data_IF_993302359880
#
_entry.id   IF_993302359880
#
_cell.length_a   1.000
_cell.length_b   1.000
_cell.length_c   1.000
_cell.angle_alpha   90.00
_cell.angle_beta   90.00
_cell.angle_gamma   90.00
#
_symmetry.space_group_name_H-M   'P 1'
#
loop_
_entity.id
_entity.type
_entity.pdbx_description
1 polymer ?
#
# COMPACT_ATOMS: atom_id res chain seq x y z
N UNK A 1 7.76 -56.43 41.10
CA UNK A 1 8.63 -54.76 40.17
C UNK A 1 7.44 -54.05 40.02
N UNK A 2 7.64 -52.96 40.51
CA UNK A 2 6.67 -51.26 40.47
C UNK A 2 6.14 -51.08 38.98
N UNK A 3 5.05 -51.22 38.96
CA UNK A 3 4.29 -51.27 37.36
C UNK A 3 4.21 -49.47 37.05
N UNK A 4 4.23 -48.24 38.60
CA UNK A 4 4.27 -47.45 38.44
C UNK A 4 5.27 -46.43 37.29
N UNK A 5 6.26 -46.89 36.82
CA UNK A 5 7.00 -46.61 35.70
C UNK A 5 6.25 -46.51 34.15
N UNK A 6 5.63 -47.36 34.02
CA UNK A 6 4.97 -47.62 32.75
C UNK A 6 3.67 -47.35 32.63
N UNK A 7 2.89 -47.01 33.87
CA UNK A 7 1.53 -46.60 33.87
C UNK A 7 1.94 -44.99 33.77
N UNK A 8 2.86 -44.28 34.70
CA UNK A 8 3.25 -42.59 34.32
C UNK A 8 3.68 -42.43 33.23
N UNK A 9 4.13 -43.13 32.19
CA UNK A 9 4.17 -43.23 30.96
C UNK A 9 3.23 -42.88 30.12
N UNK A 10 2.44 -44.21 30.41
CA UNK A 10 1.00 -43.85 29.72
C UNK A 10 -0.06 -43.31 29.94
N UNK A 11 0.20 -42.47 31.58
CA UNK A 11 -1.07 -41.29 31.86
C UNK A 11 0.17 -39.49 31.16
N UNK A 12 1.07 -39.76 30.91
CA UNK A 12 2.00 -38.44 30.22
C UNK A 12 1.60 -38.71 28.55
N UNK A 13 1.50 -39.75 27.79
CA UNK A 13 1.12 -40.08 26.72
C UNK A 13 -0.74 -39.75 26.40
N UNK A 14 -1.72 -39.89 27.63
CA UNK A 14 -2.81 -39.97 27.38
C UNK A 14 -3.14 -38.36 27.39
N UNK A 15 -2.61 -37.84 28.47
CA UNK A 15 -2.77 -36.78 28.34
C UNK A 15 -1.86 -35.44 27.14
N UNK A 16 -1.10 -36.33 26.45
CA UNK A 16 -0.63 -35.15 25.34
C UNK A 16 -1.25 -35.98 24.22
N UNK A 17 -1.87 -36.83 23.68
CA UNK A 17 -3.01 -37.35 22.76
C UNK A 17 -4.49 -36.12 23.32
N UNK A 18 -4.95 -36.05 24.68
CA UNK A 18 -6.10 -35.42 24.47
C UNK A 18 -5.80 -33.98 24.86
N UNK A 19 -5.08 -33.48 24.37
CA UNK A 19 -4.50 -32.18 24.21
C UNK A 19 -4.56 -31.47 22.67
N UNK A 20 -5.13 -31.51 21.96
CA UNK A 20 -4.98 -31.11 20.27
C UNK A 20 -5.51 -29.58 21.03
N UNK A 21 -4.68 -28.55 20.65
CA UNK A 21 -5.11 -26.84 20.63
C UNK A 21 -5.70 -26.52 19.79
N UNK A 22 -7.10 -25.58 19.74
CA UNK A 22 -8.10 -25.46 19.05
C UNK A 22 -7.01 -24.60 18.02
N UNK A 23 -6.42 -24.94 17.23
CA UNK A 23 -5.39 -24.41 15.80
C UNK A 23 -6.73 -23.64 15.18
N UNK A 24 -7.48 -24.67 14.76
CA UNK A 24 -8.71 -24.05 13.45
C UNK A 24 -9.54 -23.30 14.35
N UNK A 25 -9.74 -22.58 15.65
CA UNK A 25 -10.18 -21.47 15.97
C UNK A 25 -9.43 -20.64 16.02
N UNK A 26 -8.18 -20.34 16.36
CA UNK A 26 -6.93 -19.39 16.09
C UNK A 26 -6.83 -18.86 14.57
N UNK A 27 -7.15 -19.87 14.02
CA UNK A 27 -5.94 -19.58 12.57
C UNK A 27 -7.47 -19.20 11.74
N UNK A 28 -8.07 -18.35 11.44
CA UNK A 28 -9.38 -18.04 10.60
C UNK A 28 -8.84 -17.77 9.09
N UNK A 29 -8.89 -18.27 8.04
CA UNK A 29 -8.90 -17.72 7.06
C UNK A 29 -9.98 -16.34 6.74
N UNK A 30 -9.80 -14.82 6.18
CA UNK A 30 -10.53 -14.31 6.07
C UNK A 30 -11.14 -13.86 4.97
N UNK A 31 -12.28 -13.98 5.07
CA UNK A 31 -13.68 -14.46 4.05
C UNK A 31 -13.62 -12.82 2.79
N UNK A 32 -13.90 -13.52 1.68
CA UNK A 32 -14.56 -12.04 0.98
C UNK A 32 -13.32 -11.25 0.94
N UNK A 33 -11.39 -11.43 1.05
CA UNK A 33 -10.98 -10.51 1.00
C UNK A 33 -9.37 -11.32 0.60
N UNK A 34 -9.21 -11.03 -0.69
CA UNK A 34 -7.67 -11.35 -1.73
C UNK A 34 -6.50 -11.22 -0.26
N UNK A 35 -6.05 -12.41 0.02
CA UNK A 35 -4.86 -12.38 0.90
C UNK A 35 -3.33 -12.28 -0.43
N UNK A 36 -2.23 -11.85 0.71
CA UNK A 36 -1.15 -11.90 -0.40
C UNK A 36 -0.61 -13.98 -0.90
N UNK A 37 -0.95 -14.84 -0.02
CA UNK A 37 -1.28 -16.08 -0.32
C UNK A 37 -2.08 -16.31 -2.11
N UNK A 38 -3.56 -15.90 -1.57
CA UNK A 38 -4.29 -16.21 -3.03
C UNK A 38 -3.92 -15.00 -4.26
N UNK A 39 -3.98 -13.74 -4.07
CA UNK A 39 -3.19 -12.57 -5.14
C UNK A 39 -2.71 -13.59 -6.43
N UNK A 40 -1.99 -14.45 -5.83
CA UNK A 40 -0.95 -14.95 -7.17
C UNK A 40 -1.32 -16.01 -7.47
N UNK A 41 -2.34 -16.82 -6.94
CA UNK A 41 -2.59 -18.44 -7.42
C UNK A 41 -3.65 -18.08 -7.94
N UNK A 42 -4.46 -17.00 -8.81
CA UNK A 42 -5.36 -16.83 -9.31
C UNK A 42 -5.14 -16.36 -10.85
N UNK A 43 -5.60 -16.36 -12.01
CA UNK A 43 -5.24 -15.82 -13.13
C UNK A 43 -5.93 -14.96 -13.04
N UNK A 44 -6.92 -14.86 -12.69
CA UNK A 44 -7.89 -13.74 -12.43
C UNK A 44 -7.81 -12.37 -11.45
N UNK A 45 -6.94 -13.33 -10.73
CA UNK A 45 -6.27 -12.08 -9.47
C UNK A 45 -5.15 -11.11 -10.37
N UNK A 46 -4.55 -12.67 -11.19
CA UNK A 46 -3.33 -11.57 -11.54
C UNK A 46 -3.58 -10.42 -12.62
N UNK A 47 -4.95 -10.60 -13.11
CA UNK A 47 -5.12 -10.25 -14.26
C UNK A 47 -5.71 -8.88 -13.65
N UNK A 48 -6.42 -8.66 -12.30
CA UNK A 48 -6.80 -7.86 -11.57
C UNK A 48 -5.17 -6.41 -11.14
N UNK A 49 -4.75 -7.58 -10.75
CA UNK A 49 -3.45 -6.94 -10.15
C UNK A 49 -2.75 -6.39 -11.07
N UNK A 50 -2.35 -6.72 -12.47
CA UNK A 50 -1.59 -5.73 -13.29
C UNK A 50 -2.78 -4.16 -13.69
N UNK A 51 -3.97 -4.68 -13.44
CA UNK A 51 -5.22 -3.30 -13.87
C UNK A 51 -5.50 -2.53 -12.68
N UNK A 52 -4.56 -3.50 -11.53
CA UNK A 52 -4.46 -2.40 -10.06
C UNK A 52 -3.07 -1.54 -10.52
N UNK A 53 -2.09 -1.86 -11.39
CA UNK A 53 -1.07 -0.47 -11.73
C UNK A 53 -1.65 0.58 -12.37
N UNK A 54 -2.51 -0.12 -13.64
CA UNK A 54 -2.77 0.66 -14.47
C UNK A 54 -3.77 2.27 -13.94
N UNK A 55 -4.71 1.82 -12.93
CA UNK A 55 -5.57 2.23 -12.38
C UNK A 55 -4.45 3.20 -11.62
N UNK A 56 -3.40 3.32 -10.84
CA UNK A 56 -2.61 4.48 -10.35
C UNK A 56 -2.22 5.59 -11.13
N UNK A 57 -1.51 4.65 -12.12
CA UNK A 57 -1.29 5.35 -13.18
C UNK A 57 -2.28 6.27 -13.91
N UNK A 58 -3.68 6.56 -13.81
CA UNK A 58 -5.01 7.03 -14.73
C UNK A 58 -5.20 8.10 -13.49
N UNK A 59 -5.14 8.01 -12.50
CA UNK A 59 -5.17 8.91 -11.10
C UNK A 59 -4.27 10.20 -11.69
N UNK A 60 -5.70 11.37 -11.48
CA UNK A 60 -5.36 12.42 -10.94
C UNK A 60 -4.93 12.67 -9.91
N UNK A 61 -6.04 12.19 -8.79
CA UNK A 61 -5.92 12.34 -7.25
C UNK A 61 -6.32 11.06 -6.86
N UNK A 62 -5.55 10.66 -5.55
CA UNK A 62 -5.46 9.11 -5.63
C UNK A 62 -5.17 8.96 -3.53
N UNK A 63 -5.38 7.81 -3.37
CA UNK A 63 -4.73 7.53 -1.43
C UNK A 63 -3.62 7.46 -1.49
N UNK A 64 -3.49 7.95 -0.20
CA UNK A 64 -1.94 8.03 -0.14
C UNK A 64 -1.33 6.46 0.48
N UNK A 65 -0.25 6.07 -0.22
CA UNK A 65 0.14 4.86 -0.13
C UNK A 65 0.78 4.45 1.10
N UNK A 66 0.55 3.29 1.86
CA UNK A 66 1.01 3.00 3.32
C UNK A 66 0.64 3.92 3.76
N UNK A 67 -0.72 4.61 4.18
CA UNK A 67 -1.77 5.56 5.21
C UNK A 67 -2.70 4.53 5.54
N UNK A 68 -2.70 3.87 6.61
CA UNK A 68 -4.12 2.76 7.01
C UNK A 68 -5.28 3.47 6.99
N UNK A 69 -5.19 5.13 7.60
CA UNK A 69 -6.65 5.84 7.12
C UNK A 69 -7.45 5.90 5.93
N UNK A 70 -6.14 5.60 5.00
CA UNK A 70 -6.92 5.54 3.61
C UNK A 70 -6.62 7.21 3.39
N UNK A 71 -6.08 8.28 3.74
CA UNK A 71 -6.05 9.74 3.53
C UNK A 71 -5.36 9.77 1.75
N UNK A 72 -6.25 10.60 1.04
CA UNK A 72 -6.19 11.44 -0.36
C UNK A 72 -4.88 11.99 0.01
N UNK A 73 -4.27 12.15 -1.38
CA UNK A 73 -3.21 13.20 -1.99
C UNK A 73 -4.14 13.95 -2.58
N UNK A 74 -3.58 15.27 -3.18
CA UNK A 74 -3.86 15.81 -3.94
C UNK A 74 -3.43 15.46 -5.50
N UNK A 75 -3.42 16.64 -6.62
CA UNK A 75 -3.82 15.80 -7.93
C UNK A 75 -2.06 16.00 -8.29
N UNK A 76 -1.39 14.77 -9.45
CA UNK A 76 -0.19 14.73 -9.53
C UNK A 76 0.65 16.02 -9.70
N UNK A 77 0.38 16.93 -9.95
CA UNK A 77 0.70 18.13 -10.73
C UNK A 77 2.25 17.97 -11.44
N UNK A 78 2.15 16.62 -12.42
CA UNK A 78 3.14 16.38 -13.12
C UNK A 78 3.81 17.72 -14.12
N UNK A 79 2.96 17.74 -15.00
CA UNK A 79 2.34 19.49 -15.65
C UNK A 79 3.54 20.83 -15.30
N UNK A 80 3.42 20.94 -13.91
CA UNK A 80 3.82 22.15 -13.06
C UNK A 80 5.32 22.05 -13.41
N UNK A 81 6.14 20.42 -13.20
CA UNK A 81 7.36 20.27 -13.29
C UNK A 81 7.96 19.75 -15.11
N UNK A 82 7.15 19.49 -15.59
CA UNK A 82 7.57 19.35 -16.94
C UNK A 82 7.46 20.53 -17.83
N UNK A 83 6.07 21.39 -17.50
CA UNK A 83 6.36 22.74 -18.21
C UNK A 83 6.51 23.60 -17.69
N UNK A 84 5.62 24.29 -16.82
CA UNK A 84 6.06 25.88 -15.85
C UNK A 84 7.89 25.82 -15.38
N UNK A 85 8.01 24.91 -14.78
CA UNK A 85 9.01 25.20 -14.60
C UNK A 85 10.97 24.92 -15.76
N UNK A 86 10.02 24.59 -17.04
CA UNK A 86 11.14 24.94 -18.37
C UNK A 86 10.27 26.49 -18.98
N UNK A 87 10.46 26.76 -20.05
CA UNK A 87 10.07 27.81 -21.03
C UNK A 87 9.15 27.78 -21.76
N UNK A 88 8.38 26.48 -21.52
CA UNK A 88 7.28 26.39 -22.69
C UNK A 88 6.07 26.58 -21.91
N UNK A 89 5.59 27.22 -21.07
CA UNK A 89 4.64 27.55 -19.98
C UNK A 89 4.91 28.55 -18.93
N UNK A 90 3.49 29.39 -18.69
CA UNK A 90 3.70 30.64 -17.56
C UNK A 90 2.44 30.38 -16.95
N UNK A 91 2.15 30.75 -15.95
CA UNK A 91 1.14 30.73 -14.89
C UNK A 91 -0.27 32.03 -15.46
N UNK A 92 -0.91 31.97 -15.85
CA UNK A 92 -1.77 32.79 -16.65
C UNK A 92 -2.85 33.34 -15.49
N UNK A 93 -2.58 32.94 -14.31
CA UNK A 93 -3.44 33.38 -13.27
C UNK A 93 -3.20 34.26 -12.67
N UNK A 94 -3.87 35.21 -11.21
CA UNK A 94 -3.19 36.26 -10.72
C UNK A 94 -2.00 35.59 -9.33
N UNK A 95 -1.21 36.12 -9.29
CA UNK A 95 -0.16 35.91 -8.34
C UNK A 95 -0.46 35.61 -6.76
N UNK A 96 -1.73 35.71 -6.45
CA UNK A 96 -2.22 34.69 -5.13
C UNK A 96 -3.05 33.87 -5.18
N UNK A 97 -3.31 33.55 -6.65
CA UNK A 97 -3.92 32.05 -6.92
C UNK A 97 -2.77 30.72 -7.25
N UNK A 98 -3.25 30.18 -6.16
CA UNK A 98 -2.08 28.94 -6.02
C UNK A 98 -0.43 29.22 -6.16
N UNK A 99 0.28 29.74 -4.82
CA UNK A 99 1.66 30.75 -4.81
C UNK A 99 2.27 29.79 -4.91
N UNK A 100 2.49 28.47 -4.47
CA UNK A 100 3.12 27.40 -4.77
C UNK A 100 4.10 26.69 -6.39
N UNK A 101 2.97 27.72 -7.63
CA UNK A 101 3.51 27.15 -8.82
C UNK A 101 4.50 28.58 -8.94
N UNK A 102 4.27 29.35 -8.38
CA UNK A 102 5.27 30.43 -8.73
C UNK A 102 6.63 30.04 -7.78
N UNK A 103 6.80 29.06 -6.44
CA UNK A 103 7.79 29.10 -5.78
C UNK A 103 8.07 28.13 -7.03
N UNK A 104 7.70 26.49 -7.64
CA UNK A 104 8.48 26.02 -8.62
C UNK A 104 8.98 26.89 -9.85
N UNK A 105 8.32 28.01 -10.20
CA UNK A 105 9.46 28.81 -11.38
C UNK A 105 10.17 29.18 -11.25
N UNK A 106 10.27 30.09 -9.60
CA UNK A 106 11.53 30.26 -9.44
C UNK A 106 12.49 29.83 -8.74
N UNK A 107 12.34 28.68 -8.30
CA UNK A 107 12.82 27.79 -7.97
C UNK A 107 13.39 27.45 -6.85
N UNK A 108 12.40 28.28 -5.90
CA UNK A 108 12.27 28.51 -4.21
C UNK A 108 11.80 27.40 -3.66
N UNK A 109 11.09 26.08 -4.30
CA UNK A 109 10.31 25.65 -3.54
C UNK A 109 10.49 25.08 -2.72
N UNK A 110 10.03 25.00 -1.11
CA UNK A 110 10.25 24.18 0.35
C UNK A 110 9.98 22.25 -0.07
N UNK A 111 10.97 21.40 0.58
CA UNK A 111 10.47 20.30 0.15
C UNK A 111 9.16 19.65 0.94
N UNK A 112 8.42 20.22 1.71
CA UNK A 112 7.49 20.01 2.35
C UNK A 112 6.36 20.55 1.25
N UNK A 113 6.59 21.21 0.58
CA UNK A 113 5.78 21.55 -1.00
C UNK A 113 4.60 20.40 -1.00
N UNK A 114 3.01 20.47 -1.35
CA UNK A 114 2.37 19.80 -1.87
C UNK A 114 2.27 19.22 -3.36
N UNK A 115 3.16 20.31 -4.40
CA UNK A 115 2.78 19.48 -5.91
C UNK A 115 4.38 18.66 -5.15
N UNK A 116 5.27 18.47 -4.31
CA UNK A 116 6.54 17.62 -4.57
C UNK A 116 6.04 16.13 -3.64
N UNK A 117 5.39 16.80 -2.86
CA UNK A 117 5.11 15.56 -1.80
C UNK A 117 4.06 14.34 -2.37
N UNK A 118 3.59 15.25 -3.36
CA UNK A 118 2.02 14.35 -3.85
C UNK A 118 2.65 13.91 -4.82
N UNK A 119 3.15 14.41 -6.29
CA UNK A 119 3.99 13.50 -7.03
C UNK A 119 4.78 12.79 -6.42
N UNK A 120 5.55 12.31 -5.51
CA UNK A 120 6.39 11.66 -4.71
C UNK A 120 5.10 10.47 -4.04
N UNK A 121 4.53 10.53 -3.68
CA UNK A 121 3.25 9.85 -3.09
C UNK A 121 3.11 9.07 -4.42
N UNK A 122 2.44 9.05 -5.40
CA UNK A 122 1.72 9.00 -6.69
C UNK A 122 2.83 8.05 -7.41
N UNK A 123 3.58 8.51 -7.56
CA UNK A 123 5.18 7.59 -8.53
C UNK A 123 5.31 6.50 -7.51
N UNK A 124 5.66 6.26 -6.03
CA UNK A 124 5.95 5.50 -5.26
C UNK A 124 5.13 4.78 -4.94
N UNK A 125 3.23 4.98 -5.22
CA UNK A 125 2.50 4.38 -4.86
C UNK A 125 2.01 2.80 -6.37
N UNK A 126 2.78 3.91 -7.48
CA UNK A 126 2.34 2.99 -9.16
C UNK A 126 3.37 1.82 -8.68
N UNK A 127 4.77 2.28 -7.94
CA UNK A 127 5.66 1.27 -8.37
C UNK A 127 5.85 0.75 -7.47
N UNK A 128 4.89 0.70 -6.12
CA UNK A 128 5.10 -0.42 -5.08
C UNK A 128 3.67 -1.11 -5.72
N UNK A 129 2.55 -0.55 -6.28
CA UNK A 129 1.75 -1.92 -6.87
C UNK A 129 2.38 -2.72 -7.97
N UNK A 130 2.91 -2.38 -8.58
CA UNK A 130 3.64 -3.06 -10.05
C UNK A 130 5.04 -4.03 -9.35
N UNK A 131 5.55 -3.88 -8.08
CA UNK A 131 6.65 -4.85 -7.34
C UNK A 131 6.26 -5.70 -6.09
N UNK A 132 4.48 -5.50 -6.08
CA UNK A 132 4.34 -6.66 -5.08
C UNK A 132 3.73 -7.89 -5.75
#
# INVERSE_FOLDING_TARGET
>A
MKPTRIASIFGLLLTTALAPGCKDFLDKDPLGTTTQTSLFNDPTNAVQAVNAVYDVASWDQGPKWGDPNGQFVPQTYEWMFGDVMSDDAEKGSSPSDFPTLTELKTWNIPPSSPPVTTLWVHSFTGIARANT
#
